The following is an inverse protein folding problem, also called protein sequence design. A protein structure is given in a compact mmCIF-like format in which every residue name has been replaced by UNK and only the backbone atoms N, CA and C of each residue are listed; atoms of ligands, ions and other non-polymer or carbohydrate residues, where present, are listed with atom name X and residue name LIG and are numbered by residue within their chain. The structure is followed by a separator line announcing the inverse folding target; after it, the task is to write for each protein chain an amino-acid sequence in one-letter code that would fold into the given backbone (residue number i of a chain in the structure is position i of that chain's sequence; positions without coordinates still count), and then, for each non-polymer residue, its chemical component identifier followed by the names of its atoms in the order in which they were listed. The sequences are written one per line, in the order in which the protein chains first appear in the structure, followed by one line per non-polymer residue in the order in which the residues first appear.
data_IF_576419217112
#
_entry.id   IF_576419217112
#
_cell.length_a   1.000
_cell.length_b   1.000
_cell.length_c   1.000
_cell.angle_alpha   90.00
_cell.angle_beta   90.00
_cell.angle_gamma   90.00
#
_symmetry.space_group_name_H-M   'P 1'
#
loop_
_entity.id
_entity.type
_entity.pdbx_description
1 polymer ?
#
# COMPACT_ATOMS: atom_id res chain seq x y z
N UNK A 1 -36.31 13.90 12.53
CA UNK A 1 -34.90 12.72 12.73
C UNK A 1 -34.28 12.40 11.77
N UNK A 2 -33.47 12.97 11.34
CA UNK A 2 -32.14 12.61 10.00
C UNK A 2 -32.23 11.03 9.92
N UNK A 3 -32.40 10.27 8.45
CA UNK A 3 -32.17 9.21 9.05
C UNK A 3 -31.19 8.63 8.47
N UNK A 4 -30.13 7.90 9.48
CA UNK A 4 -29.01 6.99 9.48
C UNK A 4 -28.97 5.98 8.46
N UNK A 5 -28.65 6.37 7.13
CA UNK A 5 -28.43 5.31 5.89
C UNK A 5 -27.39 4.62 6.61
N UNK A 6 -27.20 3.66 7.24
CA UNK A 6 -26.04 2.56 7.38
C UNK A 6 -26.18 1.38 6.14
N UNK A 7 -25.87 2.04 4.98
CA UNK A 7 -25.90 1.12 4.12
C UNK A 7 -24.27 0.99 4.06
N UNK A 8 -23.90 0.45 4.67
CA UNK A 8 -22.18 -0.20 4.49
C UNK A 8 -22.17 -0.67 2.93
N UNK A 9 -22.42 -0.33 1.89
CA UNK A 9 -21.92 -0.39 0.42
C UNK A 9 -20.10 -0.43 1.20
N UNK A 10 -19.73 -1.73 0.47
CA UNK A 10 -18.62 -1.46 0.55
C UNK A 10 -18.22 -1.20 -1.02
N UNK A 11 -17.29 -0.06 -0.90
CA UNK A 11 -16.85 0.65 -2.45
C UNK A 11 -15.95 -0.39 -2.91
N UNK A 12 -16.18 -0.99 -4.35
CA UNK A 12 -15.34 -1.83 -4.95
C UNK A 12 -14.17 -1.03 -5.57
N UNK A 13 -12.84 -1.75 -5.11
CA UNK A 13 -11.51 -0.77 -5.30
C UNK A 13 -11.53 -0.35 -6.57
N UNK A 14 -12.55 -0.93 -7.77
CA UNK A 14 -12.49 -0.71 -9.21
C UNK A 14 -13.53 0.92 -9.10
N UNK A 15 -14.10 0.97 -8.21
CA UNK A 15 -15.33 2.24 -8.68
C UNK A 15 -14.44 3.48 -7.56
N UNK A 16 -13.71 3.01 -6.85
CA UNK A 16 -12.54 3.98 -6.31
C UNK A 16 -11.32 4.57 -7.33
N UNK A 17 -10.93 3.30 -7.84
CA UNK A 17 -9.81 3.54 -9.32
C UNK A 17 -11.01 4.24 -10.40
N UNK A 18 -11.73 4.61 -10.73
CA UNK A 18 -11.97 4.90 -11.75
C UNK A 18 -12.53 6.67 -11.47
N UNK A 19 -12.90 6.77 -10.23
CA UNK A 19 -13.12 8.35 -9.58
C UNK A 19 -12.00 9.02 -9.71
N UNK A 20 -10.35 8.36 -9.35
CA UNK A 20 -9.39 8.85 -9.20
C UNK A 20 -8.68 9.07 -10.74
N UNK A 21 -8.75 8.25 -11.42
CA UNK A 21 -8.29 8.36 -12.75
C UNK A 21 -8.26 9.89 -13.08
N UNK A 22 -9.28 10.47 -13.19
CA UNK A 22 -8.83 12.04 -13.84
C UNK A 22 -7.94 12.86 -12.68
N UNK A 23 -8.28 12.45 -11.63
CA UNK A 23 -6.94 13.49 -10.50
C UNK A 23 -5.62 12.97 -10.56
N UNK A 24 -5.55 11.43 -11.19
CA UNK A 24 -3.95 10.95 -11.09
C UNK A 24 -3.25 11.11 -12.60
N UNK A 25 -4.42 11.40 -13.67
CA UNK A 25 -3.73 11.62 -15.02
C UNK A 25 -3.23 13.03 -14.63
N UNK A 26 -3.91 14.41 -13.54
CA UNK A 26 -3.13 15.57 -14.04
C UNK A 26 -2.23 15.73 -13.18
N UNK A 27 -1.82 14.63 -12.08
CA UNK A 27 -1.43 14.29 -10.80
C UNK A 27 -0.53 13.22 -10.27
N UNK A 28 0.09 12.87 -10.70
CA UNK A 28 0.61 10.79 -10.90
C UNK A 28 1.01 10.73 -9.23
N UNK A 29 1.07 11.67 -8.60
CA UNK A 29 1.55 11.82 -6.65
C UNK A 29 0.69 12.20 -6.43
N UNK A 30 -0.45 11.94 -7.07
CA UNK A 30 -1.86 11.71 -6.31
C UNK A 30 -1.77 11.71 -4.68
N UNK A 31 -1.68 12.64 -3.56
CA UNK A 31 -1.57 12.03 -1.99
C UNK A 31 -3.11 11.40 -1.41
N UNK A 32 -3.02 10.06 -0.92
CA UNK A 32 -3.66 9.36 -0.77
C UNK A 32 -5.26 9.76 0.56
N UNK A 33 -4.25 11.04 1.26
CA UNK A 33 -5.50 11.56 1.85
C UNK A 33 -7.03 12.27 1.05
N UNK A 34 -6.14 12.88 -0.35
CA UNK A 34 -6.72 13.58 -1.41
C UNK A 34 -7.72 12.56 -2.26
N UNK A 35 -7.29 11.43 -1.99
CA UNK A 35 -7.73 10.20 -2.37
C UNK A 35 -9.14 9.72 -1.83
N UNK A 36 -8.63 10.04 -0.47
CA UNK A 36 -10.27 9.77 0.13
C UNK A 36 -11.08 11.11 0.78
N UNK A 37 -10.86 12.25 0.27
CA UNK A 37 -11.36 13.13 0.37
C UNK A 37 -12.24 13.18 -1.04
N UNK A 38 -11.28 12.59 -1.84
CA UNK A 38 -12.19 12.99 -3.37
C UNK A 38 -13.30 11.68 -3.47
N UNK A 39 -13.07 10.62 -2.92
CA UNK A 39 -13.87 9.60 -3.03
C UNK A 39 -14.81 9.85 -1.94
N UNK A 40 -14.92 10.34 -0.85
CA UNK A 40 -15.94 10.99 0.10
C UNK A 40 -17.01 12.06 -0.76
N UNK A 41 -16.42 13.03 -1.32
CA UNK A 41 -16.95 13.78 -2.36
C UNK A 41 -17.92 13.19 -3.50
N UNK A 42 -17.26 12.10 -4.12
CA UNK A 42 -17.96 11.38 -5.71
C UNK A 42 -19.15 10.55 -5.04
N UNK A 43 -19.38 9.96 -3.48
CA UNK A 43 -19.77 8.82 -3.40
C UNK A 43 -20.80 8.74 -1.91
N UNK A 44 -20.12 9.82 -0.88
CA UNK A 44 -20.83 10.20 0.40
C UNK A 44 -20.34 9.35 1.47
N UNK A 45 -19.04 8.36 1.12
CA UNK A 45 -19.25 7.11 1.88
C UNK A 45 -17.38 8.04 2.23
N UNK A 46 -17.41 7.74 3.09
CA UNK A 46 -15.54 7.53 3.89
C UNK A 46 -15.12 6.18 3.82
N UNK A 47 -13.70 6.10 3.02
CA UNK A 47 -13.02 5.10 3.20
C UNK A 47 -11.50 5.15 3.86
N UNK A 48 -11.42 3.56 4.01
CA UNK A 48 -10.57 3.25 5.02
C UNK A 48 -9.13 3.79 4.47
N UNK A 49 -7.44 4.32 5.20
CA UNK A 49 -6.52 4.81 4.34
C UNK A 49 -6.00 3.55 3.00
N UNK A 50 -5.86 2.18 3.38
CA UNK A 50 -5.47 0.96 3.25
C UNK A 50 -6.93 0.97 1.61
N UNK A 51 -7.74 1.01 1.93
CA UNK A 51 -8.75 0.64 0.51
C UNK A 51 -8.37 2.26 -0.44
N UNK A 52 -8.34 3.37 -0.01
CA UNK A 52 -7.80 4.44 -0.74
C UNK A 52 -6.45 4.08 -1.45
N UNK A 53 -5.49 3.75 -0.40
CA UNK A 53 -4.03 3.03 -1.39
C UNK A 53 -4.07 2.22 -2.63
N UNK A 54 -5.68 0.86 -2.65
CA UNK A 54 -5.45 -0.01 -3.17
C UNK A 54 -6.43 0.58 -4.61
N UNK A 55 -7.32 1.82 -4.18
CA UNK A 55 -7.70 2.41 -5.45
C UNK A 55 -6.89 2.86 -6.10
N UNK A 56 -6.19 4.24 -5.53
CA UNK A 56 -5.02 5.12 -6.40
C UNK A 56 -4.38 3.84 -6.56
N UNK A 57 -3.69 3.16 -6.65
CA UNK A 57 -2.56 1.87 -7.07
C UNK A 57 -3.20 1.36 -8.44
N UNK A 58 -4.48 1.13 -8.38
CA UNK A 58 -5.28 0.64 -9.76
C UNK A 58 -5.66 1.09 -10.41
N UNK A 59 -6.06 2.78 -9.77
CA UNK A 59 -5.90 4.08 -10.94
C UNK A 59 -4.50 4.37 -11.96
N UNK A 60 -3.92 4.48 -11.15
CA UNK A 60 -1.96 4.76 -11.64
C UNK A 60 -2.12 3.01 -12.66
N UNK A 61 -2.85 2.23 -12.02
CA UNK A 61 -2.21 1.40 -13.21
C UNK A 61 -3.22 1.43 -14.53
N UNK A 62 -4.16 1.92 -14.59
CA UNK A 62 -5.62 1.64 -15.58
C UNK A 62 -5.07 3.22 -16.36
N UNK A 63 -4.24 4.17 -16.22
CA UNK A 63 -3.92 5.53 -16.89
C UNK A 63 -2.24 5.07 -17.34
N UNK A 64 -1.39 4.45 -16.78
CA UNK A 64 0.10 4.31 -16.82
C UNK A 64 0.12 3.26 -17.51
N UNK A 65 -0.40 1.97 -17.29
CA UNK A 65 -0.05 0.72 -17.50
C UNK A 65 0.62 0.14 -15.82
N UNK A 66 1.12 -1.07 -16.09
CA UNK A 66 1.35 -2.13 -15.28
C UNK A 66 3.20 -1.47 -14.99
N UNK A 67 3.23 -1.71 -13.78
CA UNK A 67 4.97 -2.00 -14.16
C UNK A 67 5.97 -2.69 -14.77
N UNK A 68 5.41 -3.77 -14.76
CA UNK A 68 5.65 -4.83 -15.39
C UNK A 68 5.44 -4.39 -16.54
N UNK A 69 4.54 -4.32 -17.34
CA UNK A 69 3.94 -3.68 -18.49
C UNK A 69 4.79 -2.45 -19.14
N UNK A 70 5.05 -1.95 -18.67
CA UNK A 70 6.34 -0.70 -19.08
C UNK A 70 7.71 -1.14 -19.22
N UNK A 71 8.02 -1.95 -18.20
CA UNK A 71 9.56 -2.37 -17.79
C UNK A 71 9.63 -3.75 -19.29
N UNK A 72 8.35 -4.28 -19.41
CA UNK A 72 8.59 -5.19 -20.90
C UNK A 72 8.72 -4.63 -22.37
N UNK A 73 7.89 -3.45 -22.47
CA UNK A 73 8.04 -2.42 -23.52
C UNK A 73 9.19 -1.68 -23.46
N UNK A 74 9.87 -1.14 -22.87
CA UNK A 74 11.10 -0.68 -22.63
C UNK A 74 11.91 -0.52 -24.29
N UNK A 75 12.95 -2.21 -23.93
CA UNK A 75 13.76 -2.46 -24.78
C UNK A 75 13.43 -2.09 -25.90
N UNK A 76 11.75 -2.44 -26.64
CA UNK A 76 11.28 -1.95 -28.12
C UNK A 76 11.32 -0.29 -28.15
N UNK A 77 11.17 0.48 -27.28
CA UNK A 77 11.40 1.68 -27.40
C UNK A 77 12.93 2.11 -27.70
N UNK A 78 13.71 1.12 -26.45
CA UNK A 78 14.93 2.10 -26.92
C UNK A 78 15.42 1.22 -28.46
N UNK A 79 15.34 0.40 -28.59
CA UNK A 79 15.57 0.11 -30.16
C UNK A 79 14.87 1.14 -31.01
N UNK A 80 13.51 1.59 -30.96
CA UNK A 80 12.97 2.39 -31.90
C UNK A 80 13.63 3.93 -31.80
N UNK A 81 14.24 4.15 -30.98
CA UNK A 81 15.03 5.59 -30.81
C UNK A 81 16.05 5.50 -31.09
N UNK A 82 16.89 4.90 -31.40
CA UNK A 82 18.70 4.06 -31.86
C UNK A 82 17.81 4.53 -33.12
N UNK A 83 17.16 3.76 -33.89
CA UNK A 83 16.75 3.38 -35.35
C UNK A 83 16.37 5.05 -35.58
N UNK A 84 16.13 5.80 -34.81
CA UNK A 84 15.76 7.67 -35.21
C UNK A 84 16.98 8.44 -35.28
N UNK A 85 17.89 7.97 -34.09
CA UNK A 85 18.95 8.38 -33.61
C UNK A 85 20.00 7.82 -33.49
N UNK A 86 20.45 7.19 -34.89
CA UNK A 86 21.72 6.07 -35.02
C UNK A 86 22.81 6.72 -34.00
N UNK A 87 23.48 8.06 -33.57
CA UNK A 87 24.31 8.16 -32.62
C UNK A 87 23.79 7.65 -30.79
N UNK A 88 22.59 7.32 -30.52
CA UNK A 88 22.32 7.28 -29.61
C UNK A 88 22.80 5.34 -29.16
N UNK A 89 23.92 5.54 -27.96
CA UNK A 89 24.05 4.09 -27.24
C UNK A 89 23.39 3.76 -26.17
N UNK A 90 22.83 2.85 -26.17
CA UNK A 90 21.99 2.50 -24.69
C UNK A 90 23.06 1.45 -24.08
N UNK A 91 23.11 1.57 -23.05
CA UNK A 91 23.36 0.52 -22.14
C UNK A 91 22.65 0.14 -21.11
N UNK A 92 22.28 -0.99 -20.66
CA UNK A 92 21.53 -1.28 -19.48
C UNK A 92 22.63 -1.85 -18.58
N UNK A 93 22.00 -0.92 -17.56
CA UNK A 93 22.75 -1.51 -16.01
C UNK A 93 22.21 -1.86 -15.20
N UNK A 94 22.22 -3.01 -14.19
CA UNK A 94 21.10 -4.00 -13.55
C UNK A 94 22.40 -3.82 -11.78
N UNK A 95 22.06 -3.06 -11.01
CA UNK A 95 22.56 -3.10 -9.88
C UNK A 95 21.96 -3.71 -9.41
N UNK A 96 22.58 -5.28 -8.37
CA UNK A 96 22.02 -5.81 -7.27
C UNK A 96 21.95 -5.11 -6.33
N UNK A 97 21.23 -4.02 -5.83
CA UNK A 97 21.48 -3.41 -4.32
C UNK A 97 21.44 -4.12 -3.26
N UNK A 98 22.70 -5.21 -2.74
CA UNK A 98 22.83 -5.61 -1.74
C UNK A 98 23.14 -5.02 -0.71
N UNK A 99 23.64 -4.36 -0.91
CA UNK A 99 23.86 -3.03 0.49
C UNK A 99 22.81 -1.99 0.89
N UNK A 100 21.78 -2.23 0.99
CA UNK A 100 20.97 -1.53 2.29
C UNK A 100 20.89 -2.27 3.33
N UNK A 101 22.48 -2.36 4.12
CA UNK A 101 21.92 -3.39 5.45
C UNK A 101 21.15 -3.24 5.97
N UNK A 102 20.28 -3.56 6.48
CA UNK A 102 19.21 -4.13 7.46
C UNK A 102 17.81 -4.67 7.06
N UNK A 103 17.04 -4.64 5.35
CA UNK A 103 15.65 -5.22 5.13
C UNK A 103 16.40 -6.08 3.85
N UNK A 104 16.32 -7.30 3.90
CA UNK A 104 15.96 -8.82 3.04
C UNK A 104 14.30 -8.44 2.82
N UNK A 105 13.87 -9.14 1.77
CA UNK A 105 12.31 -9.22 1.29
C UNK A 105 12.11 -9.47 2.63
N UNK A 106 11.37 -8.37 3.12
CA UNK A 106 9.97 -8.70 4.22
C UNK A 106 8.85 -8.80 3.71
N UNK A 107 8.82 -9.97 3.53
CA UNK A 107 7.35 -10.51 3.51
C UNK A 107 6.50 -9.49 4.61
N UNK A 108 5.74 -9.79 4.06
CA UNK A 108 4.05 -8.77 4.83
C UNK A 108 4.39 -9.15 6.39
N UNK A 109 4.16 -8.49 7.16
CA UNK A 109 3.04 -8.31 8.35
C UNK A 109 4.37 -8.22 9.43
N UNK A 110 4.48 -7.13 9.82
CA UNK A 110 5.57 -7.10 11.30
C UNK A 110 4.88 -5.95 12.29
N UNK A 111 3.29 -5.98 12.35
CA UNK A 111 2.75 -5.66 13.70
C UNK A 111 1.81 -6.91 14.81
N UNK A 112 1.51 -8.21 13.92
CA UNK A 112 1.07 -9.10 14.81
C UNK A 112 1.81 -9.69 15.76
N UNK A 113 3.19 -9.93 15.38
CA UNK A 113 3.95 -10.96 16.27
C UNK A 113 4.82 -10.27 17.62
N UNK A 114 5.00 -8.99 17.92
CA UNK A 114 4.97 -8.03 19.02
C UNK A 114 4.04 -7.89 19.08
N UNK A 115 2.70 -7.81 19.27
CA UNK A 115 1.32 -7.75 19.96
C UNK A 115 1.57 -9.19 20.75
N UNK A 116 1.90 -10.36 20.06
CA UNK A 116 1.61 -11.82 20.36
C UNK A 116 2.59 -12.24 22.05
N UNK A 117 3.85 -11.53 21.51
CA UNK A 117 4.72 -11.58 22.32
C UNK A 117 4.82 -10.92 23.81
N UNK A 118 4.19 -9.66 23.39
CA UNK A 118 3.79 -8.54 24.74
C UNK A 118 2.55 -9.46 25.22
N UNK A 119 1.67 -9.85 24.77
CA UNK A 119 0.34 -10.56 25.64
C UNK A 119 1.24 -11.97 26.43
N UNK A 120 1.83 -12.82 25.78
CA UNK A 120 2.69 -13.87 26.84
C UNK A 120 3.31 -13.38 27.91
N UNK A 121 4.35 -12.34 27.67
CA UNK A 121 5.22 -11.55 28.71
C UNK A 121 3.75 -11.52 29.68
N UNK A 122 3.03 -10.30 29.39
CA UNK A 122 1.95 -10.18 30.41
C UNK A 122 1.67 -11.21 31.42
N UNK A 123 0.93 -12.12 30.51
CA UNK A 123 0.39 -13.08 30.92
C UNK A 123 1.46 -14.18 32.24
N UNK A 124 2.48 -14.62 31.40
CA UNK A 124 3.21 -14.88 32.86
C UNK A 124 3.54 -14.00 34.42
N UNK A 125 4.04 -12.18 33.92
CA UNK A 125 3.91 -11.75 35.29
C UNK A 125 2.58 -11.61 35.76
N UNK A 126 1.70 -12.20 35.44
CA UNK A 126 0.26 -12.20 36.18
C UNK A 126 0.38 -13.55 37.16
N UNK A 127 0.65 -14.67 36.28
CA UNK A 127 0.86 -15.75 36.88
C UNK A 127 1.61 -15.47 38.41
N UNK A 128 2.87 -14.89 38.32
CA UNK A 128 4.16 -14.96 39.02
C UNK A 128 3.52 -14.31 40.31
N UNK A 129 3.02 -13.07 39.68
CA UNK A 129 2.23 -12.28 40.99
C UNK A 129 1.10 -13.05 42.01
N UNK A 130 0.47 -13.61 41.17
CA UNK A 130 -0.71 -14.80 41.85
C UNK A 130 0.25 -15.73 43.09
N UNK A 131 1.05 -16.22 42.40
CA UNK A 131 1.82 -17.14 43.32
C UNK A 131 2.72 -16.95 44.45
N UNK A 132 3.23 -15.70 44.27
CA UNK A 132 4.01 -14.77 45.02
C UNK A 132 2.74 -14.32 46.35
N UNK A 133 1.49 -14.49 45.81
CA UNK A 133 0.34 -13.63 46.95
C UNK A 133 0.36 -14.44 47.53
N UNK A 134 -0.33 -16.16 46.84
CA UNK A 134 -0.10 -17.02 47.65
C UNK A 134 0.84 -18.01 48.59
N UNK A 135 1.66 -17.51 48.80
CA UNK A 135 2.75 -17.84 49.69
C UNK A 135 3.27 -16.93 50.64
N UNK A 136 2.13 -15.62 50.92
CA UNK A 136 2.22 -14.84 51.65
C UNK A 136 0.97 -14.67 52.32
N UNK A 137 -0.24 -15.70 52.11
CA UNK A 137 -1.66 -15.47 52.84
C UNK A 137 -1.33 -17.17 53.83
N UNK A 138 -0.30 -17.97 53.80
CA UNK A 138 0.27 -19.30 54.83
C UNK A 138 1.01 -18.67 55.74
#
# INVERSE_FOLDING_TARGET
MSTCCDGHFNLDVEMIANVLCVAIEKMPRFPIKDCQTTVLKAYGISISRRKAYLGCKRAFEKVYGTWEGSFAELPRFMEVLKHFNPRTIVEWKTERTASVVGLGPSNVNLQSEESLEAMKVKGEKKKVKREKKKVKDK
#
